data_IF_495596906610
#
_entry.id   IF_495596906610
#
_cell.length_a   1.000
_cell.length_b   1.000
_cell.length_c   1.000
_cell.angle_alpha   90.00
_cell.angle_beta   90.00
_cell.angle_gamma   90.00
#
_symmetry.space_group_name_H-M   'P 1'
#
loop_
_entity.id
_entity.type
_entity.pdbx_description
1 polymer ?
#
# COMPACT_ATOMS: atom_id res chain seq x y z
N UNK A 1 38.98 -34.80 -31.04
CA UNK A 1 38.94 -33.80 -30.56
C UNK A 1 38.06 -32.79 -29.61
N UNK A 2 37.53 -33.23 -28.32
CA UNK A 2 36.48 -32.64 -27.74
C UNK A 2 36.42 -30.92 -27.59
N UNK A 3 35.17 -29.79 -27.81
CA UNK A 3 35.28 -28.63 -27.98
C UNK A 3 34.00 -28.00 -27.44
N UNK A 4 34.08 -27.76 -26.23
CA UNK A 4 32.94 -26.93 -25.51
C UNK A 4 32.12 -25.73 -25.78
N UNK A 5 30.96 -26.06 -26.23
CA UNK A 5 30.09 -25.21 -27.04
C UNK A 5 30.09 -23.96 -26.33
N UNK A 6 30.34 -23.66 -25.14
CA UNK A 6 30.52 -22.46 -24.24
C UNK A 6 31.38 -21.63 -24.36
N UNK A 7 32.31 -22.34 -23.32
CA UNK A 7 33.33 -21.36 -23.64
C UNK A 7 34.38 -21.56 -25.17
N UNK A 8 34.21 -22.28 -25.72
CA UNK A 8 35.10 -22.67 -27.12
C UNK A 8 36.49 -23.66 -26.79
N UNK A 9 36.85 -23.72 -25.05
CA UNK A 9 37.93 -24.43 -25.50
C UNK A 9 37.96 -25.75 -26.26
N UNK A 10 39.19 -26.23 -26.32
CA UNK A 10 39.28 -27.24 -27.44
C UNK A 10 40.45 -28.50 -26.59
N UNK A 11 40.38 -29.51 -26.96
CA UNK A 11 42.08 -30.79 -26.33
C UNK A 11 41.12 -32.18 -26.65
N UNK A 12 42.67 -32.65 -26.76
CA UNK A 12 42.43 -34.31 -27.06
C UNK A 12 41.77 -35.19 -25.98
N UNK A 13 42.13 -34.38 -25.03
CA UNK A 13 41.16 -35.10 -23.34
C UNK A 13 39.86 -34.31 -22.99
N UNK A 14 39.55 -33.69 -23.52
CA UNK A 14 38.57 -32.31 -23.18
C UNK A 14 37.55 -33.45 -23.20
N UNK A 15 36.74 -33.77 -21.85
CA UNK A 15 35.80 -34.92 -22.04
C UNK A 15 34.45 -33.29 -22.37
N UNK A 16 33.50 -33.44 -23.05
CA UNK A 16 32.20 -32.71 -22.60
C UNK A 16 30.99 -33.55 -22.51
N UNK A 17 30.19 -33.06 -22.18
CA UNK A 17 28.81 -33.75 -21.97
C UNK A 17 28.09 -33.90 -23.08
N UNK A 18 26.31 -34.61 -22.69
CA UNK A 18 25.56 -34.48 -23.65
C UNK A 18 24.87 -33.26 -24.41
N UNK A 19 25.10 -32.30 -23.60
CA UNK A 19 25.09 -30.98 -24.32
C UNK A 19 25.96 -30.02 -25.00
N UNK A 20 27.51 -30.68 -24.67
CA UNK A 20 28.70 -30.40 -25.65
C UNK A 20 29.66 -29.49 -25.06
N UNK A 21 29.01 -28.98 -23.03
CA UNK A 21 29.97 -28.68 -22.31
C UNK A 21 30.61 -29.12 -21.96
N UNK A 22 32.24 -28.31 -21.41
CA UNK A 22 33.23 -28.79 -20.74
C UNK A 22 32.46 -29.07 -18.95
N UNK A 23 32.98 -29.80 -18.38
CA UNK A 23 32.68 -30.21 -16.57
C UNK A 23 32.31 -28.40 -16.32
N UNK A 24 33.44 -27.70 -15.92
CA UNK A 24 33.48 -25.99 -15.85
C UNK A 24 32.03 -25.37 -16.24
N UNK A 25 31.80 -25.29 -17.51
CA UNK A 25 30.52 -24.64 -18.00
C UNK A 25 29.44 -25.20 -17.84
N UNK A 26 29.57 -26.42 -17.74
CA UNK A 26 28.05 -27.93 -17.12
C UNK A 26 27.90 -27.37 -15.51
N UNK A 27 29.35 -27.15 -15.08
CA UNK A 27 28.75 -26.79 -13.37
C UNK A 27 28.13 -25.31 -13.27
N UNK A 28 28.51 -24.49 -13.74
CA UNK A 28 27.98 -23.15 -14.14
C UNK A 28 26.64 -22.79 -14.38
N UNK A 29 26.09 -23.92 -15.31
CA UNK A 29 25.24 -23.36 -15.64
C UNK A 29 24.02 -24.36 -14.77
N UNK A 30 24.60 -25.59 -14.39
CA UNK A 30 23.51 -25.54 -13.28
C UNK A 30 23.46 -24.98 -12.02
N UNK A 31 24.56 -24.49 -11.90
CA UNK A 31 24.13 -23.34 -10.48
C UNK A 31 23.47 -22.61 -11.13
N UNK A 32 23.00 -21.88 -12.38
CA UNK A 32 22.66 -20.44 -12.75
C UNK A 32 20.69 -21.15 -12.62
N UNK A 33 20.92 -22.33 -13.70
CA UNK A 33 18.90 -23.14 -13.47
C UNK A 33 19.07 -23.53 -12.22
N UNK A 34 20.02 -23.56 -11.19
CA UNK A 34 19.33 -23.82 -9.75
C UNK A 34 19.37 -22.82 -8.94
N UNK A 35 19.63 -21.61 -9.15
CA UNK A 35 19.53 -20.26 -9.06
C UNK A 35 17.99 -19.24 -9.25
N UNK A 36 17.67 -19.58 -10.44
CA UNK A 36 16.92 -19.52 -11.53
C UNK A 36 15.34 -19.88 -10.95
N UNK A 37 15.47 -21.52 -10.41
CA UNK A 37 14.72 -22.35 -9.56
C UNK A 37 14.22 -21.89 -8.36
N UNK A 38 15.36 -21.59 -7.36
CA UNK A 38 15.40 -21.22 -6.59
C UNK A 38 14.77 -19.63 -5.99
N UNK A 39 14.93 -18.76 -6.82
CA UNK A 39 13.98 -17.52 -7.16
C UNK A 39 12.65 -17.89 -7.69
N UNK A 40 12.23 -18.47 -9.09
CA UNK A 40 11.02 -18.80 -8.49
C UNK A 40 10.06 -19.27 -7.74
N UNK A 41 10.93 -20.54 -7.11
CA UNK A 41 10.04 -21.40 -5.87
C UNK A 41 10.03 -20.08 -4.75
N UNK A 42 10.79 -19.28 -4.59
CA UNK A 42 10.66 -18.31 -3.76
C UNK A 42 9.27 -17.07 -3.44
N UNK A 43 9.44 -16.71 -5.30
CA UNK A 43 8.38 -15.57 -5.44
C UNK A 43 7.09 -16.52 -5.72
N UNK A 44 7.09 -17.77 -5.58
CA UNK A 44 5.80 -18.20 -5.52
C UNK A 44 5.38 -18.58 -4.56
N UNK A 45 5.88 -18.85 -3.10
CA UNK A 45 5.85 -18.88 -2.06
C UNK A 45 5.14 -17.50 -1.59
N UNK A 46 5.71 -16.63 -1.69
CA UNK A 46 5.66 -14.62 -1.40
C UNK A 46 4.49 -14.83 -2.07
N UNK A 47 4.08 -15.20 -3.17
CA UNK A 47 2.83 -14.26 -3.31
C UNK A 47 1.45 -14.78 -2.94
N UNK A 48 1.65 -16.83 -3.15
CA UNK A 48 0.72 -17.22 -2.28
C UNK A 48 0.37 -16.96 -0.96
N UNK A 49 1.40 -16.56 -0.09
CA UNK A 49 1.55 -16.18 1.43
C UNK A 49 0.62 -14.55 1.19
N UNK A 50 0.79 -13.89 0.48
CA UNK A 50 0.33 -12.40 0.07
C UNK A 50 -1.48 -13.17 -0.34
N UNK A 51 -1.69 -14.14 -0.27
CA UNK A 51 -3.50 -14.22 -0.14
C UNK A 51 -3.47 -14.52 0.93
N UNK A 52 -3.41 -14.64 1.60
CA UNK A 52 -3.44 -15.02 2.85
C UNK A 52 -4.06 -13.90 3.76
N UNK A 53 -3.95 -12.58 3.10
CA UNK A 53 -4.13 -11.38 4.37
C UNK A 53 -5.49 -11.12 4.13
N UNK A 54 -5.96 -10.81 5.60
CA UNK A 54 -6.94 -10.10 5.53
C UNK A 54 -7.41 -8.91 5.33
N UNK A 55 -8.12 -8.66 4.43
CA UNK A 55 -8.35 -6.79 3.86
C UNK A 55 -9.43 -6.89 4.93
N UNK A 56 -9.53 -6.22 5.48
CA UNK A 56 -10.58 -5.97 6.84
C UNK A 56 -10.99 -4.25 5.89
N UNK A 57 -12.39 -4.06 5.77
CA UNK A 57 -12.84 -2.66 5.28
C UNK A 57 -13.35 -1.97 5.98
N UNK A 58 -13.78 -2.73 7.34
CA UNK A 58 -14.63 -2.70 8.34
C UNK A 58 -15.86 -2.25 7.96
N UNK A 59 -16.69 -0.79 7.96
CA UNK A 59 -18.10 -0.33 7.62
C UNK A 59 -17.79 0.71 7.07
N UNK A 60 -16.57 1.10 6.60
CA UNK A 60 -15.96 2.19 5.66
C UNK A 60 -16.67 1.95 4.08
N UNK A 61 -17.51 3.16 3.10
CA UNK A 61 -17.74 2.80 2.33
C UNK A 61 -17.17 3.20 1.02
N UNK A 62 -16.33 4.26 1.12
CA UNK A 62 -15.08 5.27 0.67
C UNK A 62 -14.46 4.20 0.55
N UNK A 63 -13.50 3.82 1.62
CA UNK A 63 -12.57 2.36 1.31
C UNK A 63 -12.98 0.91 0.82
N UNK A 64 -14.31 0.67 0.33
CA UNK A 64 -14.86 -0.28 -0.06
C UNK A 64 -14.63 -0.57 -1.68
N UNK A 65 -15.06 1.18 -2.24
CA UNK A 65 -14.66 1.37 -3.09
C UNK A 65 -13.51 1.11 -3.97
N UNK A 66 -12.30 1.28 -2.88
CA UNK A 66 -10.80 1.46 -3.31
C UNK A 66 -10.53 0.29 -3.51
N UNK A 67 -11.06 -0.76 -2.72
CA UNK A 67 -10.73 -2.13 -1.96
C UNK A 67 -11.61 -3.15 -3.30
N UNK A 68 -12.28 -2.84 -4.08
CA UNK A 68 -13.19 -3.53 -5.15
C UNK A 68 -11.42 -4.15 -6.14
N UNK A 69 -11.12 -3.13 -6.78
CA UNK A 69 -9.99 -3.31 -8.05
C UNK A 69 -8.86 -4.12 -7.23
N UNK A 70 -8.54 -4.02 -6.31
CA UNK A 70 -7.62 -4.84 -5.69
C UNK A 70 -8.51 -6.34 -5.12
N UNK A 71 -9.32 -6.29 -4.78
CA UNK A 71 -9.76 -7.69 -4.36
C UNK A 71 -9.98 -8.35 -5.86
N UNK A 72 -10.45 -7.68 -7.02
CA UNK A 72 -10.56 -8.32 -8.64
C UNK A 72 -8.77 -8.33 -8.72
N UNK A 73 -7.44 -7.92 -8.61
CA UNK A 73 -6.21 -7.90 -8.66
C UNK A 73 -5.91 -9.32 -8.09
N UNK A 74 -5.67 -9.43 -6.71
CA UNK A 74 -5.98 -10.57 -5.91
C UNK A 74 -6.51 -11.71 -6.76
N UNK A 75 -7.85 -11.34 -7.21
CA UNK A 75 -8.33 -12.83 -8.00
C UNK A 75 -7.67 -13.23 -9.25
N UNK A 76 -7.11 -12.11 -10.14
CA UNK A 76 -6.24 -12.70 -11.25
C UNK A 76 -5.29 -13.06 -10.60
N UNK A 77 -4.54 -12.65 -9.72
CA UNK A 77 -3.13 -13.06 -9.06
C UNK A 77 -3.63 -14.76 -8.65
N UNK A 78 -4.94 -15.12 -7.87
CA UNK A 78 -4.73 -16.56 -7.75
C UNK A 78 -4.99 -17.69 -9.15
N UNK A 79 -5.68 -16.63 -10.20
CA UNK A 79 -5.58 -16.99 -11.66
C UNK A 79 -4.11 -17.92 -11.83
N UNK A 80 -3.23 -16.44 -11.98
CA UNK A 80 -1.34 -16.73 -12.25
C UNK A 80 -0.95 -17.63 -11.58
N UNK A 81 -1.30 -18.06 -10.29
CA UNK A 81 -0.67 -18.79 -9.51
C UNK A 81 -1.00 -20.14 -9.72
N UNK A 82 -2.67 -20.31 -9.98
CA UNK A 82 -2.72 -21.41 -10.97
C UNK A 82 -2.41 -22.20 -11.98
N UNK A 83 -2.00 -21.11 -13.13
CA UNK A 83 -1.11 -21.42 -14.35
C UNK A 83 0.47 -21.93 -13.90
N UNK A 84 0.48 -21.19 -12.78
CA UNK A 84 2.39 -21.13 -12.13
C UNK A 84 2.80 -22.38 -11.61
N UNK A 85 1.95 -22.76 -11.15
CA UNK A 85 2.04 -24.44 -10.28
C UNK A 85 2.33 -25.72 -11.52
N UNK A 86 1.79 -25.20 -12.19
CA UNK A 86 2.01 -26.40 -13.84
C UNK A 86 3.08 -26.03 -14.83
N UNK A 87 3.65 -25.07 -14.27
CA UNK A 87 4.68 -24.84 -15.12
C UNK A 87 5.43 -25.37 -15.35
N UNK A 88 5.45 -26.26 -17.06
CA UNK A 88 6.09 -27.43 -17.47
C UNK A 88 7.57 -27.61 -17.54
N UNK A 89 8.36 -26.12 -17.14
CA UNK A 89 10.04 -26.14 -17.23
C UNK A 89 10.62 -26.77 -15.73
N UNK A 90 9.49 -26.40 -14.71
CA UNK A 90 9.78 -26.58 -13.22
C UNK A 90 9.14 -27.26 -12.49
N UNK A 91 8.15 -28.06 -13.11
CA UNK A 91 7.34 -28.89 -12.33
C UNK A 91 7.60 -30.10 -11.38
N UNK A 92 8.64 -30.90 -12.12
CA UNK A 92 9.51 -32.10 -11.26
C UNK A 92 10.73 -31.60 -10.40
N UNK A 93 10.89 -30.27 -10.54
CA UNK A 93 11.65 -29.55 -9.45
C UNK A 93 11.09 -29.35 -8.05
N UNK A 94 9.68 -28.59 -8.74
CA UNK A 94 8.73 -28.46 -8.08
C UNK A 94 8.26 -29.49 -6.91
N UNK A 95 7.72 -30.41 -7.32
CA UNK A 95 7.44 -31.39 -7.15
C UNK A 95 8.42 -31.92 -5.83
N UNK A 96 9.60 -32.04 -6.44
CA UNK A 96 10.59 -32.66 -5.72
C UNK A 96 10.99 -31.91 -4.08
N UNK A 97 10.84 -30.53 -4.59
CA UNK A 97 10.69 -29.47 -3.54
C UNK A 97 9.75 -29.37 -2.71
N UNK A 98 8.95 -29.73 -3.14
CA UNK A 98 7.48 -29.57 -2.05
C UNK A 98 6.94 -31.01 -1.96
N UNK A 99 7.86 -32.07 -1.84
CA UNK A 99 7.57 -33.41 -1.06
C UNK A 99 8.57 -33.49 0.30
N UNK A 100 9.95 -32.88 0.11
CA UNK A 100 11.09 -32.27 1.02
C UNK A 100 10.46 -31.46 2.28
N UNK A 101 9.79 -30.55 1.77
CA UNK A 101 8.71 -29.61 2.78
C UNK A 101 7.56 -30.04 3.11
N UNK A 102 7.48 -30.94 3.52
CA UNK A 102 6.32 -31.68 4.14
C UNK A 102 6.83 -31.68 5.47
N UNK A 103 5.80 -30.63 6.45
CA UNK A 103 6.10 -31.39 7.67
C UNK A 103 4.91 -31.89 8.78
N UNK A 104 5.05 -32.45 9.50
CA UNK A 104 3.92 -33.27 10.29
C UNK A 104 3.93 -32.46 11.81
N UNK A 105 2.98 -32.53 12.16
CA UNK A 105 2.42 -31.55 13.31
C UNK A 105 2.86 -33.05 14.75
N UNK A 106 2.74 -34.27 14.16
CA UNK A 106 3.16 -35.49 15.26
C UNK A 106 2.93 -36.65 14.87
N UNK A 107 3.58 -37.73 14.86
CA UNK A 107 3.79 -39.00 14.76
C UNK A 107 2.32 -39.68 14.28
N UNK A 108 1.66 -39.43 14.92
CA UNK A 108 -0.21 -39.43 14.35
C UNK A 108 -0.44 -39.18 12.65
N UNK A 109 -0.17 -37.50 12.94
CA UNK A 109 -0.28 -37.00 11.17
C UNK A 109 0.85 -37.56 10.63
N UNK A 110 1.93 -38.19 10.35
CA UNK A 110 3.06 -38.76 9.62
C UNK A 110 2.31 -39.94 9.36
N UNK A 111 2.16 -41.16 10.36
CA UNK A 111 1.42 -42.17 9.92
C UNK A 111 0.22 -42.38 8.86
N UNK A 112 -0.31 -41.33 9.63
CA UNK A 112 -1.71 -41.13 8.39
C UNK A 112 -1.92 -40.46 7.16
N UNK A 113 -0.66 -40.04 6.97
CA UNK A 113 0.19 -39.27 5.53
C UNK A 113 -0.72 -38.03 5.74
N UNK A 114 -0.94 -37.24 6.84
CA UNK A 114 -1.61 -35.76 6.91
C UNK A 114 0.07 -34.89 7.27
N UNK A 115 0.04 -33.94 6.04
CA UNK A 115 1.38 -33.40 6.44
C UNK A 115 0.79 -31.97 5.95
N UNK A 116 1.92 -30.82 6.60
CA UNK A 116 1.45 -29.43 5.89
C UNK A 116 2.75 -29.03 4.97
N UNK A 117 2.97 -28.43 3.79
CA UNK A 117 3.52 -27.55 2.82
C UNK A 117 3.95 -26.29 3.82
N UNK A 118 5.29 -26.74 4.11
CA UNK A 118 6.19 -25.82 4.86
C UNK A 118 6.21 -24.44 3.99
N UNK A 119 6.37 -23.03 4.16
CA UNK A 119 5.77 -21.81 3.57
C UNK A 119 4.79 -21.81 3.12
N UNK A 120 4.02 -22.71 2.80
CA UNK A 120 2.67 -22.52 1.88
C UNK A 120 1.62 -22.47 3.06
N UNK A 121 1.74 -23.12 4.28
CA UNK A 121 0.39 -23.30 5.27
C UNK A 121 -0.40 -24.39 5.17
N UNK A 122 -0.26 -25.17 3.48
CA UNK A 122 -1.54 -25.88 3.13
C UNK A 122 -1.38 -27.37 3.58
N UNK A 123 -2.80 -27.51 4.31
CA UNK A 123 -2.64 -28.63 4.60
C UNK A 123 -2.84 -30.20 3.35
N UNK A 124 -1.92 -31.07 3.00
CA UNK A 124 -1.80 -32.25 2.02
C UNK A 124 -1.71 -33.57 2.57
N UNK A 125 -2.51 -33.99 1.69
CA UNK A 125 -2.58 -35.80 1.94
C UNK A 125 -2.28 -36.72 1.15
N UNK A 126 -1.45 -37.68 1.93
CA UNK A 126 -0.70 -38.65 0.82
C UNK A 126 -1.93 -39.32 0.86
N UNK A 127 -2.23 -40.55 -0.81
CA UNK A 127 -2.89 -41.20 -0.99
C UNK A 127 -3.34 -42.68 0.57
N UNK A 128 -4.24 -42.58 0.56
CA UNK A 128 -5.16 -43.32 1.92
C UNK A 128 -4.35 -44.95 2.07
N UNK A 129 -3.63 -45.74 0.44
CA UNK A 129 -3.80 -46.99 0.57
C UNK A 129 -1.81 -47.16 0.55
N UNK A 130 -1.51 -46.14 -0.80
CA UNK A 130 0.04 -46.47 -0.34
C UNK A 130 0.69 -45.57 0.54
N UNK A 131 0.27 -44.53 0.62
CA UNK A 131 1.07 -43.54 1.65
C UNK A 131 1.77 -42.83 1.13
N UNK A 132 1.64 -42.62 -0.10
CA UNK A 132 2.59 -42.07 -1.38
C UNK A 132 2.08 -40.36 -1.29
N UNK A 133 2.41 -38.96 -1.28
CA UNK A 133 2.68 -38.01 -1.64
C UNK A 133 2.24 -38.29 -3.42
N UNK A 134 1.33 -38.51 -3.80
CA UNK A 134 1.26 -37.77 -5.73
C UNK A 134 1.34 -36.94 -5.76
N UNK A 135 2.07 -36.28 -7.07
CA UNK A 135 2.14 -35.00 -7.24
C UNK A 135 0.51 -34.57 -7.96
N UNK A 136 0.03 -35.25 -8.60
CA UNK A 136 -1.93 -35.21 -8.68
C UNK A 136 -2.55 -34.55 -7.65
N UNK A 137 -1.91 -35.31 -6.57
CA UNK A 137 -2.92 -34.85 -5.23
C UNK A 137 -2.32 -33.33 -4.60
N UNK A 138 -0.75 -33.35 -4.38
CA UNK A 138 -0.30 -31.90 -4.15
C UNK A 138 -0.54 -30.94 -4.74
N UNK A 139 -1.18 -31.08 -6.06
CA UNK A 139 -1.18 -30.07 -7.55
C UNK A 139 -2.51 -29.51 -6.93
N UNK A 140 -3.85 -30.88 -6.74
CA UNK A 140 -5.05 -30.49 -6.59
C UNK A 140 -5.35 -29.51 -5.12
N UNK A 141 -4.23 -30.30 -4.10
CA UNK A 141 -4.37 -29.73 -2.54
C UNK A 141 -4.40 -28.13 -2.79
N UNK A 142 -2.91 -27.68 -3.42
CA UNK A 142 -2.72 -26.07 -3.37
C UNK A 142 -3.50 -25.61 -4.19
N UNK A 143 -4.35 -26.10 -5.32
CA UNK A 143 -4.77 -25.40 -5.95
C UNK A 143 -6.66 -25.15 -5.33
N UNK A 144 -6.71 -26.37 -4.62
CA UNK A 144 -7.92 -26.18 -3.88
C UNK A 144 -7.55 -25.20 -2.63
N UNK A 145 -6.62 -24.98 -2.20
CA UNK A 145 -6.31 -23.99 -1.50
C UNK A 145 -6.88 -22.30 -2.13
N UNK A 146 -5.86 -22.44 -3.50
CA UNK A 146 -6.17 -20.90 -4.33
C UNK A 146 -7.54 -20.70 -4.58
N UNK A 147 -8.41 -21.67 -5.07
CA UNK A 147 -9.82 -21.47 -4.84
C UNK A 147 -10.51 -21.13 -4.11
N UNK A 148 -10.14 -21.65 -2.55
CA UNK A 148 -10.93 -20.84 -1.60
C UNK A 148 -10.31 -19.65 -1.40
N UNK A 149 -9.23 -19.21 -1.32
CA UNK A 149 -8.79 -17.07 -1.59
C UNK A 149 -9.51 -16.91 -2.07
N UNK A 150 -9.29 -17.37 -3.52
CA UNK A 150 -10.35 -16.56 -5.11
C UNK A 150 -11.88 -16.57 -4.41
N UNK A 151 -12.44 -17.65 -3.90
CA UNK A 151 -13.87 -17.20 -3.50
C UNK A 151 -13.69 -16.22 -2.93
N UNK A 152 -13.00 -16.55 -1.33
CA UNK A 152 -13.31 -15.44 0.17
C UNK A 152 -13.29 -14.09 -1.10
N UNK A 153 -12.15 -13.38 -1.74
CA UNK A 153 -12.21 -12.59 -2.21
C UNK A 153 -13.59 -11.98 -3.22
N UNK A 154 -14.21 -12.91 -4.12
CA UNK A 154 -15.39 -12.71 -4.53
C UNK A 154 -16.24 -12.26 -4.34
N UNK A 155 -16.32 -13.72 -3.00
CA UNK A 155 -17.65 -13.08 -1.66
C UNK A 155 -17.67 -11.87 -1.10
N UNK A 156 -16.31 -11.03 -0.97
CA UNK A 156 -16.06 -10.02 -0.16
C UNK A 156 -16.94 -9.29 -1.11
N UNK A 157 -16.08 -8.90 -2.53
CA UNK A 157 -16.81 -7.85 -3.16
C UNK A 157 -17.95 -7.95 -3.59
N UNK A 158 -18.83 -8.88 -3.67
CA UNK A 158 -19.80 -9.39 -3.37
C UNK A 158 -20.91 -8.87 -2.16
N UNK A 159 -20.29 -8.68 -1.24
CA UNK A 159 -20.81 -8.47 -0.17
C UNK A 159 -20.82 -7.12 0.34
N UNK A 160 -19.92 -6.43 -0.41
CA UNK A 160 -19.38 -5.21 -0.46
C UNK A 160 -20.72 -4.48 -1.19
N UNK A 161 -20.74 -4.92 -2.69
CA UNK A 161 -21.81 -4.47 -4.05
C UNK A 161 -23.18 -4.67 -3.38
N UNK A 162 -23.93 -5.82 -2.42
CA UNK A 162 -25.15 -5.83 -2.09
C UNK A 162 -25.16 -5.04 -0.63
N UNK A 163 -24.57 -4.24 -0.18
CA UNK A 163 -24.85 -3.47 1.05
C UNK A 163 -25.86 -2.45 1.01
N UNK A 164 -26.82 -2.24 1.24
CA UNK A 164 -27.99 -1.47 0.87
C UNK A 164 -27.41 -0.08 1.17
N UNK A 165 -26.41 -0.13 2.73
CA UNK A 165 -25.62 1.40 2.81
C UNK A 165 -24.61 1.92 1.99
N UNK A 166 -23.99 0.85 0.69
CA UNK A 166 -22.65 0.78 0.23
C UNK A 166 -23.70 1.74 -1.10
N UNK A 167 -24.64 0.73 -1.74
CA UNK A 167 -25.15 1.72 -2.97
C UNK A 167 -25.97 2.79 -2.51
N UNK A 168 -26.22 3.38 -1.35
CA UNK A 168 -26.94 4.74 -0.98
C UNK A 168 -25.46 6.03 -1.13
N UNK A 169 -24.35 5.60 -0.37
CA UNK A 169 -23.51 6.21 -0.93
C UNK A 169 -23.12 6.51 -1.86
N UNK A 170 -22.77 5.48 -2.95
CA UNK A 170 -22.02 5.25 -4.02
C UNK A 170 -23.05 6.26 -4.71
N UNK A 171 -24.32 6.39 -4.59
CA UNK A 171 -25.36 7.59 -4.85
C UNK A 171 -25.06 8.92 -4.59
N UNK A 172 -24.54 8.99 -3.36
CA UNK A 172 -24.42 10.24 -2.97
C UNK A 172 -22.85 11.05 -3.61
N UNK A 173 -22.08 9.74 -3.33
CA UNK A 173 -20.38 10.02 -4.38
C UNK A 173 -20.87 10.38 -5.61
N UNK A 174 -21.34 9.97 -6.39
CA UNK A 174 -21.48 9.96 -7.83
C UNK A 174 -21.87 11.04 -8.25
N UNK A 175 -22.88 12.15 -7.00
CA UNK A 175 -23.68 13.49 -7.45
C UNK A 175 -22.45 14.21 -6.87
N UNK A 176 -21.09 14.22 -7.02
CA UNK A 176 -19.82 15.15 -6.66
C UNK A 176 -19.61 15.08 -8.34
N UNK A 177 -19.69 15.18 -9.07
CA UNK A 177 -19.16 15.65 -10.29
C UNK A 177 -17.96 16.64 -10.68
N UNK A 178 -16.49 16.14 -10.34
CA UNK A 178 -15.46 17.61 -10.32
C UNK A 178 -15.85 18.18 -11.88
N UNK A 179 -16.45 19.83 -11.55
CA UNK A 179 -16.92 20.35 -12.66
C UNK A 179 -15.20 20.56 -13.04
N UNK A 180 -14.50 21.13 -14.34
CA UNK A 180 -13.40 21.29 -14.81
C UNK A 180 -14.05 22.78 -15.20
N UNK A 181 -13.70 24.14 -14.59
CA UNK A 181 -13.62 25.06 -15.00
C UNK A 181 -12.34 26.14 -15.66
N UNK A 182 -12.77 26.78 -16.73
CA UNK A 182 -11.71 27.72 -17.69
C UNK A 182 -11.55 28.92 -16.95
N UNK A 183 -11.49 29.03 -15.82
CA UNK A 183 -10.99 30.50 -14.79
C UNK A 183 -9.53 30.11 -14.87
N UNK A 184 -8.21 31.22 -15.14
CA UNK A 184 -7.32 31.14 -15.25
C UNK A 184 -7.29 31.84 -13.00
N UNK A 185 -6.72 30.96 -12.48
CA UNK A 185 -6.32 31.54 -11.23
C UNK A 185 -4.73 31.97 -11.13
N UNK A 186 -4.53 32.83 -10.58
CA UNK A 186 -3.32 33.24 -10.55
C UNK A 186 -1.93 32.92 -9.52
N UNK A 187 -0.86 32.39 -10.05
CA UNK A 187 -0.10 31.48 -8.88
C UNK A 187 0.34 32.96 -7.85
N UNK A 188 -0.26 32.39 -6.36
CA UNK A 188 0.44 33.20 -5.20
C UNK A 188 2.04 33.00 -4.40
N UNK A 189 2.21 33.82 -3.50
CA UNK A 189 3.49 33.67 -2.87
C UNK A 189 3.22 33.08 -1.71
N UNK A 190 4.45 31.90 -1.60
CA UNK A 190 3.89 30.88 -0.57
C UNK A 190 4.27 31.72 0.61
N UNK A 191 5.09 32.74 0.81
CA UNK A 191 5.38 33.29 1.82
C UNK A 191 4.87 33.96 2.94
N UNK A 192 3.86 34.65 2.34
CA UNK A 192 2.49 35.01 3.01
C UNK A 192 1.48 34.37 3.85
N UNK A 193 1.84 32.65 3.08
CA UNK A 193 1.23 32.04 4.01
C UNK A 193 1.29 31.59 5.55
N UNK A 194 2.39 31.18 5.95
CA UNK A 194 2.61 31.10 7.27
C UNK A 194 2.34 32.35 8.27
N UNK A 195 1.93 33.23 7.60
CA UNK A 195 1.62 34.18 8.48
C UNK A 195 0.45 34.50 8.79
N UNK A 196 -0.67 33.75 7.83
CA UNK A 196 -2.13 33.96 7.33
C UNK A 196 -2.65 32.93 8.56
N UNK A 197 -1.91 31.56 8.50
CA UNK A 197 -2.55 30.53 8.96
C UNK A 197 -2.20 30.04 10.25
N UNK A 198 -2.90 30.02 11.37
CA UNK A 198 -2.55 29.53 12.47
C UNK A 198 -3.47 28.25 12.98
N UNK A 199 -2.40 27.34 13.19
CA UNK A 199 -3.07 25.98 13.67
C UNK A 199 -3.45 25.91 14.76
N UNK A 200 -5.15 25.01 14.71
CA UNK A 200 -5.49 24.80 16.12
C UNK A 200 -5.25 23.76 16.90
N UNK A 201 -4.49 23.99 18.16
CA UNK A 201 -4.49 22.43 18.94
C UNK A 201 -5.92 22.24 19.53
N UNK A 202 -5.64 20.19 20.05
CA UNK A 202 -6.61 19.71 20.64
C UNK A 202 -6.22 19.97 22.07
N UNK A 203 -7.15 20.59 22.91
CA UNK A 203 -6.88 20.43 24.52
C UNK A 203 -7.91 19.87 25.28
N UNK A 204 -7.69 19.45 26.53
CA UNK A 204 -9.14 19.39 27.39
C UNK A 204 -10.08 20.13 27.74
N UNK A 205 -9.89 21.05 27.34
CA UNK A 205 -11.64 22.15 26.67
C UNK A 205 -11.76 22.05 25.70
N UNK A 206 -11.21 21.37 24.60
CA UNK A 206 -11.93 20.72 23.30
C UNK A 206 -12.95 20.15 23.60
N UNK A 207 -14.27 20.53 22.77
CA UNK A 207 -15.68 19.87 22.94
C UNK A 207 -15.82 18.70 21.97
N UNK A 208 -15.23 17.08 22.11
CA UNK A 208 -14.94 16.22 20.84
C UNK A 208 -16.19 16.56 20.05
N UNK A 209 -17.35 16.56 19.92
CA UNK A 209 -18.92 16.83 19.19
C UNK A 209 -18.33 18.10 17.81
N UNK A 210 -18.27 18.59 18.84
CA UNK A 210 -17.72 20.34 18.17
C UNK A 210 -16.91 20.06 16.61
N UNK A 211 -15.91 19.17 16.98
CA UNK A 211 -14.52 18.87 16.37
C UNK A 211 -14.86 18.22 15.36
N UNK A 212 -15.96 16.96 15.21
CA UNK A 212 -16.31 16.13 14.26
C UNK A 212 -16.68 16.09 13.41
N UNK A 213 -16.99 17.72 12.83
CA UNK A 213 -17.20 17.95 11.33
C UNK A 213 -15.84 18.61 10.87
N UNK A 214 -15.40 18.29 9.83
CA UNK A 214 -14.07 18.85 8.96
C UNK A 214 -14.12 18.22 7.67
N UNK A 215 -13.22 18.86 6.64
CA UNK A 215 -12.53 18.22 5.57
C UNK A 215 -11.25 18.16 5.92
N UNK A 216 -10.70 16.75 5.48
CA UNK A 216 -9.29 16.09 5.36
C UNK A 216 -8.88 16.37 3.94
N UNK A 217 -7.96 17.31 3.79
CA UNK A 217 -7.06 17.49 2.18
C UNK A 217 -5.45 16.38 2.60
N UNK A 218 -5.06 16.04 1.18
CA UNK A 218 -4.12 15.49 1.35
C UNK A 218 -4.15 15.45 -0.34
N UNK A 219 -2.39 15.18 -0.61
CA UNK A 219 -1.87 16.19 -2.19
C UNK A 219 -0.94 14.82 -2.35
N UNK A 220 -0.80 14.60 -3.27
CA UNK A 220 0.59 14.10 -4.14
C UNK A 220 1.51 14.79 -4.85
N UNK A 221 2.39 14.93 -4.95
CA UNK A 221 2.91 15.95 -5.87
C UNK A 221 4.76 15.28 -6.74
N UNK A 222 4.86 16.05 -7.34
CA UNK A 222 6.06 15.55 -8.19
C UNK A 222 7.41 15.85 -7.54
N UNK A 223 7.35 16.52 -6.27
CA UNK A 223 8.47 16.40 -6.11
C UNK A 223 8.06 17.16 -4.31
N UNK A 224 8.92 17.39 -3.69
CA UNK A 224 8.88 18.29 -2.20
C UNK A 224 8.92 19.92 -2.04
N UNK A 225 9.06 20.73 -3.33
CA UNK A 225 9.22 21.63 -3.18
C UNK A 225 7.99 22.62 -4.41
N UNK A 226 7.50 23.07 -3.19
CA UNK A 226 5.95 23.91 -3.86
C UNK A 226 6.59 24.73 -5.01
N UNK A 227 7.44 25.08 -4.76
CA UNK A 227 8.04 26.21 -6.14
C UNK A 227 8.45 25.79 -7.39
N UNK A 228 8.54 24.34 -7.08
CA UNK A 228 9.65 23.65 -8.50
C UNK A 228 8.52 22.50 -8.62
N UNK A 229 8.23 22.17 -8.00
CA UNK A 229 7.25 20.94 -7.90
C UNK A 229 5.52 21.61 -7.98
N UNK A 230 4.88 20.25 -8.93
CA UNK A 230 3.34 20.48 -9.21
C UNK A 230 2.54 19.15 -8.48
N UNK A 231 1.11 19.50 -8.28
CA UNK A 231 0.05 18.52 -7.96
C UNK A 231 0.12 17.43 -8.95
N UNK A 232 -0.05 16.11 -8.50
CA UNK A 232 -0.65 14.93 -9.54
C UNK A 232 -2.06 14.53 -9.27
N UNK A 233 -1.95 14.59 -7.78
CA UNK A 233 -3.09 14.20 -7.47
C UNK A 233 -3.83 14.73 -6.17
N UNK A 234 -4.85 14.57 -5.79
CA UNK A 234 -5.73 15.75 -4.63
C UNK A 234 -7.15 15.12 -4.55
N UNK A 235 -6.81 14.51 -3.31
CA UNK A 235 -8.21 14.03 -2.26
C UNK A 235 -8.39 14.66 -1.02
N UNK A 236 -9.95 15.29 -0.78
CA UNK A 236 -10.32 15.68 0.07
C UNK A 236 -11.84 14.94 0.50
N UNK A 237 -11.60 14.82 1.87
CA UNK A 237 -12.91 13.64 2.35
C UNK A 237 -13.30 15.06 3.32
N UNK A 238 -14.91 14.40 2.78
CA UNK A 238 -16.02 15.25 4.16
C UNK A 238 -15.86 14.59 5.41
N UNK A 239 -15.43 14.96 6.43
CA UNK A 239 -16.16 13.93 7.84
C UNK A 239 -17.21 15.10 8.87
N UNK A 240 -18.54 14.45 8.81
CA UNK A 240 -19.69 14.63 9.93
C UNK A 240 -19.61 13.72 10.98
N UNK A 241 -19.46 14.26 11.97
CA UNK A 241 -19.49 13.21 13.33
C UNK A 241 -18.76 12.14 13.08
N UNK A 242 -17.58 12.53 12.87
CA UNK A 242 -16.31 11.30 12.65
C UNK A 242 -16.55 10.56 11.47
N UNK A 243 -17.83 10.90 10.79
CA UNK A 243 -17.77 9.88 9.95
C UNK A 243 -17.56 10.38 8.68
N UNK A 244 -16.77 9.68 7.88
CA UNK A 244 -16.61 9.97 6.48
C UNK A 244 -17.48 9.75 5.33
N UNK A 245 -18.10 11.10 4.91
CA UNK A 245 -19.80 11.16 4.15
C UNK A 245 -19.37 11.33 2.79
N UNK A 246 -18.38 12.10 2.46
CA UNK A 246 -18.17 12.83 0.87
C UNK A 246 -16.81 12.69 0.99
N UNK A 247 -16.29 12.30 -0.73
CA UNK A 247 -15.22 12.72 -1.28
C UNK A 247 -14.79 13.80 -2.70
N UNK A 248 -14.16 14.29 -2.14
CA UNK A 248 -13.59 14.69 -3.88
C UNK A 248 -12.20 14.24 -4.38
N UNK A 249 -12.03 14.05 -4.93
CA UNK A 249 -10.96 12.95 -5.69
C UNK A 249 -10.51 12.98 -7.08
N UNK A 250 -9.11 13.55 -7.70
CA UNK A 250 -8.85 13.50 -8.63
C UNK A 250 -7.14 13.46 -8.76
N UNK A 251 -6.84 12.65 -10.06
CA UNK A 251 -5.27 12.91 -10.14
C UNK A 251 -5.26 14.15 -11.32
N UNK A 252 -3.97 14.54 -11.53
CA UNK A 252 -3.74 16.12 -11.64
C UNK A 252 -2.75 15.92 -13.06
N UNK A 253 -3.26 16.42 -13.90
CA UNK A 253 -1.75 16.88 -14.73
C UNK A 253 -0.89 18.04 -14.08
N UNK A 254 0.61 17.44 -14.36
CA UNK A 254 1.30 18.44 -13.72
C UNK A 254 1.76 19.53 -14.88
N UNK A 255 1.74 19.25 -15.86
CA UNK A 255 2.10 19.69 -17.21
C UNK A 255 3.72 19.49 -17.15
N UNK A 256 4.21 18.69 -16.69
CA UNK A 256 5.62 18.35 -16.62
C UNK A 256 5.42 16.56 -16.44
N UNK A 257 7.11 16.58 -16.84
CA UNK A 257 7.49 14.83 -16.32
C UNK A 257 7.31 14.67 -14.71
N UNK A 258 6.62 13.62 -14.46
CA UNK A 258 6.67 12.91 -13.02
C UNK A 258 8.17 12.44 -13.05
N UNK A 259 9.31 12.32 -12.17
CA UNK A 259 10.35 11.30 -12.53
C UNK A 259 10.28 10.17 -11.58
N UNK A 260 11.19 9.48 -12.22
CA UNK A 260 10.52 7.84 -11.23
C UNK A 260 10.50 7.84 -9.61
N UNK A 261 11.72 8.99 -9.15
CA UNK A 261 11.45 8.70 -7.58
C UNK A 261 10.56 9.32 -7.31
N UNK A 262 9.82 10.47 -8.17
CA UNK A 262 7.98 10.78 -7.40
C UNK A 262 7.32 9.16 -7.79
N UNK A 263 7.47 8.66 -8.79
CA UNK A 263 6.48 7.41 -9.27
C UNK A 263 6.62 6.66 -8.41
N UNK A 264 7.70 5.91 -7.52
CA UNK A 264 8.10 5.20 -6.68
C UNK A 264 7.69 5.23 -5.87
N UNK A 265 7.48 6.47 -5.09
CA UNK A 265 6.95 7.13 -3.76
C UNK A 265 4.91 6.48 -4.57
N UNK A 266 4.59 7.82 -4.73
CA UNK A 266 3.15 7.76 -4.86
C UNK A 266 2.10 6.87 -6.11
N UNK A 267 3.03 5.83 -6.88
CA UNK A 267 2.76 5.01 -7.86
C UNK A 267 1.77 5.94 -9.47
N UNK A 268 2.40 6.77 -9.62
CA UNK A 268 1.14 8.32 -10.11
C UNK A 268 2.42 8.25 -11.33
N UNK A 269 2.16 7.49 -12.97
CA UNK A 269 2.79 7.75 -13.65
C UNK A 269 2.26 8.82 -14.90
N UNK A 270 3.11 9.37 -16.02
CA UNK A 270 2.90 10.47 -16.83
C UNK A 270 1.57 9.64 -17.46
N UNK A 271 1.65 8.71 -17.52
CA UNK A 271 0.51 7.87 -18.51
C UNK A 271 -0.92 8.08 -17.93
N UNK A 272 -1.10 7.58 -16.60
CA UNK A 272 -1.85 8.09 -15.27
C UNK A 272 -2.77 9.41 -15.54
N UNK A 273 -1.93 10.65 -15.69
CA UNK A 273 -2.44 11.55 -15.51
C UNK A 273 -2.49 13.01 -16.84
N UNK A 274 -2.14 11.94 -18.26
CA UNK A 274 -1.92 12.37 -19.58
C UNK A 274 -3.22 13.79 -19.70
N UNK A 275 -4.54 12.10 -19.40
CA UNK A 275 -5.71 13.13 -19.95
C UNK A 275 -6.41 13.90 -18.86
N UNK A 276 -5.49 13.63 -17.36
CA UNK A 276 -6.41 14.49 -16.19
C UNK A 276 -6.56 16.32 -16.33
N UNK A 277 -7.05 16.49 -15.41
CA UNK A 277 -7.45 17.80 -15.58
C UNK A 277 -6.16 18.45 -14.48
N UNK A 278 -5.68 19.69 -15.01
CA UNK A 278 -4.54 20.51 -14.17
C UNK A 278 -5.84 21.04 -13.41
N UNK A 279 -4.67 21.64 -12.12
CA UNK A 279 -5.21 21.93 -11.22
C UNK A 279 -6.08 23.43 -11.07
N UNK A 280 -5.43 24.03 -11.98
CA UNK A 280 -6.03 25.37 -12.08
C UNK A 280 -8.17 25.33 -12.65
N UNK A 281 -8.31 23.88 -13.06
CA UNK A 281 -9.52 23.57 -13.93
C UNK A 281 -10.77 23.17 -12.87
N UNK A 282 -10.29 23.07 -11.67
CA UNK A 282 -11.22 22.14 -10.50
C UNK A 282 -10.71 22.88 -9.29
N UNK A 283 -9.98 23.78 -9.16
CA UNK A 283 -9.97 25.16 -8.32
C UNK A 283 -11.67 24.77 -7.45
N UNK A 284 -12.45 25.94 -8.97
CA UNK A 284 -13.94 26.03 -8.16
C UNK A 284 -14.27 24.98 -7.76
N UNK A 285 -14.25 23.63 -7.93
CA UNK A 285 -15.59 22.67 -7.45
C UNK A 285 -14.58 21.80 -6.32
N UNK A 286 -13.17 22.29 -6.31
CA UNK A 286 -12.47 22.19 -4.87
C UNK A 286 -12.81 23.14 -3.52
N UNK A 287 -12.86 24.55 -4.00
CA UNK A 287 -13.54 25.51 -3.48
C UNK A 287 -15.06 25.19 -3.06
N UNK A 288 -15.82 24.92 -3.70
CA UNK A 288 -17.46 24.63 -3.39
C UNK A 288 -17.32 22.89 -2.65
N UNK A 289 -16.58 22.31 -2.50
CA UNK A 289 -16.67 20.96 -1.62
C UNK A 289 -15.88 21.59 -0.38
N UNK A 290 -14.71 22.12 -0.02
CA UNK A 290 -14.30 22.28 1.10
C UNK A 290 -15.36 23.26 1.72
N UNK A 291 -15.95 24.46 1.21
CA UNK A 291 -16.97 25.58 1.65
C UNK A 291 -16.58 26.06 2.66
N UNK A 292 -17.00 26.20 4.05
CA UNK A 292 -16.64 26.39 4.98
C UNK A 292 -15.86 25.63 6.19
N UNK A 293 -15.85 24.73 5.68
CA UNK A 293 -14.99 23.46 6.66
C UNK A 293 -13.66 23.23 7.37
N UNK A 294 -13.13 23.16 8.24
CA UNK A 294 -12.25 23.03 9.27
C UNK A 294 -11.70 22.67 8.17
N UNK A 295 -10.51 22.07 8.20
CA UNK A 295 -9.63 21.41 7.05
C UNK A 295 -8.39 20.90 8.53
N UNK A 296 -8.17 19.68 8.47
CA UNK A 296 -7.20 18.70 8.34
C UNK A 296 -6.37 17.94 7.88
N UNK A 297 -5.30 17.82 7.77
CA UNK A 297 -3.65 17.10 7.41
C UNK A 297 -3.19 16.56 8.19
N UNK A 298 -2.32 16.01 7.51
CA UNK A 298 -1.17 15.40 8.25
C UNK A 298 0.29 15.96 7.60
N UNK A 299 0.83 16.65 8.19
CA UNK A 299 1.74 18.03 7.95
C UNK A 299 1.37 18.50 6.69
N UNK A 300 0.07 19.05 7.38
CA UNK A 300 -0.88 19.80 6.69
C UNK A 300 -0.15 21.18 5.65
N UNK A 301 0.97 21.78 6.25
CA UNK A 301 1.22 23.07 5.82
C UNK A 301 1.98 22.65 4.32
N UNK A 302 2.56 20.97 4.26
CA UNK A 302 3.22 20.82 3.16
C UNK A 302 1.73 20.56 1.67
N UNK A 303 0.79 20.12 2.20
CA UNK A 303 -0.66 20.50 1.12
C UNK A 303 -0.84 21.56 0.73
N UNK A 304 -1.18 22.71 1.83
CA UNK A 304 -1.79 24.43 1.99
C UNK A 304 -0.63 25.10 1.40
N UNK A 305 0.93 24.45 1.08
CA UNK A 305 1.50 25.58 0.29
C UNK A 305 1.82 25.11 -1.15
N UNK A 306 1.55 24.02 -1.48
CA UNK A 306 1.22 23.69 -2.62
C UNK A 306 -0.01 24.46 -3.07
N UNK A 307 -0.93 24.15 -3.03
CA UNK A 307 -2.77 24.46 -3.22
C UNK A 307 -2.69 25.78 -3.11
N UNK A 308 -2.06 26.77 -2.23
CA UNK A 308 -1.89 28.28 -2.46
C UNK A 308 -1.13 28.77 -3.42
N UNK A 309 0.50 28.14 -3.56
CA UNK A 309 1.04 28.51 -4.86
C UNK A 309 0.23 27.98 -6.26
N UNK A 310 -0.52 26.87 -6.20
CA UNK A 310 -1.05 26.68 -7.40
C UNK A 310 -2.28 27.65 -7.55
N UNK A 311 -2.88 28.91 -6.91
CA UNK A 311 -3.57 29.48 -7.39
C UNK A 311 -5.14 29.70 -5.76
N UNK A 312 -5.06 28.08 -5.16
CA UNK A 312 -6.10 28.06 -4.12
C UNK A 312 -6.28 29.12 -3.29
N UNK A 313 -6.86 29.78 -3.16
CA UNK A 313 -6.74 30.81 -2.17
C UNK A 313 -8.12 30.62 -0.68
N UNK A 314 -7.71 29.14 0.22
CA UNK A 314 -8.78 28.57 1.30
C UNK A 314 -8.87 29.15 2.43
N UNK A 315 -7.73 30.86 2.46
CA UNK A 315 -7.41 31.72 3.59
C UNK A 315 -9.04 32.60 3.89
N UNK A 316 -9.53 32.71 2.54
CA UNK A 316 -11.09 33.51 2.39
C UNK A 316 -11.84 33.47 3.16
N UNK A 317 -12.23 32.31 3.73
CA UNK A 317 -13.22 32.29 4.47
C UNK A 317 -12.69 31.59 6.13
N UNK A 318 -13.37 32.11 7.03
CA UNK A 318 -12.94 31.58 8.64
C UNK A 318 -13.37 30.71 9.02
N UNK A 319 -12.43 29.42 9.20
CA UNK A 319 -11.84 27.79 9.89
C UNK A 319 -10.85 27.63 10.61
N UNK A 320 -10.80 26.15 10.63
CA UNK A 320 -9.64 26.24 12.10
C UNK A 320 -8.62 25.28 10.91
N UNK A 321 -7.47 25.14 11.21
CA UNK A 321 -6.89 24.30 10.59
C UNK A 321 -6.11 23.65 11.26
N UNK A 322 -5.88 22.11 11.69
CA UNK A 322 -5.57 21.01 12.57
C UNK A 322 -4.59 19.89 11.70
N UNK A 323 -3.25 20.42 12.33
CA UNK A 323 -2.12 19.16 11.63
C UNK A 323 -1.94 18.16 12.77
N UNK A 324 -2.06 17.12 12.47
CA UNK A 324 -2.16 15.93 13.42
C UNK A 324 -0.57 15.43 13.27
N UNK A 325 0.41 16.22 12.54
CA UNK A 325 1.50 15.97 12.61
C UNK A 325 1.95 16.75 14.10
N UNK A 326 1.48 18.36 14.45
CA UNK A 326 1.98 18.73 15.38
C UNK A 326 1.19 18.57 16.13
N UNK A 327 0.17 18.18 16.54
CA UNK A 327 -1.09 17.53 17.54
C UNK A 327 -0.46 16.53 18.18
N UNK A 328 -0.06 15.39 17.11
CA UNK A 328 0.58 13.76 18.21
C UNK A 328 2.44 14.19 18.83
N UNK A 329 2.61 15.36 18.01
CA UNK A 329 4.40 16.19 18.97
C UNK A 329 4.23 16.30 19.89
N UNK A 330 2.57 16.55 20.51
CA UNK A 330 2.37 17.03 22.37
C UNK A 330 2.10 15.85 22.96
N UNK A 331 1.36 14.85 22.00
CA UNK A 331 1.04 14.02 22.65
C UNK A 331 2.13 12.40 22.77
N UNK A 332 2.63 12.14 21.92
CA UNK A 332 3.79 11.22 21.69
C UNK A 332 5.01 11.80 21.54
N UNK A 333 5.89 10.84 22.12
CA UNK A 333 7.28 11.31 22.37
C UNK A 333 8.01 10.29 21.20
N UNK A 334 9.14 10.60 20.60
CA UNK A 334 9.81 9.86 19.73
C UNK A 334 11.36 9.79 20.36
N UNK A 335 11.88 8.83 19.77
CA UNK A 335 13.34 8.29 20.16
C UNK A 335 14.29 9.55 20.67
N UNK A 336 14.99 9.73 21.41
CA UNK A 336 16.02 10.86 21.54
C UNK A 336 16.76 10.10 21.05
N UNK A 337 17.77 11.06 20.17
CA UNK A 337 19.24 10.68 19.51
C UNK A 337 20.19 10.76 20.63
N UNK A 338 21.23 10.38 20.68
CA UNK A 338 22.97 10.59 21.05
C UNK A 338 23.82 10.05 20.29
N UNK A 339 24.47 11.46 20.26
CA UNK A 339 26.19 11.11 19.95
C UNK A 339 26.68 9.85 20.09
N UNK A 340 26.99 8.74 19.58
CA UNK A 340 27.62 7.62 19.77
C UNK A 340 29.18 7.76 19.24
N UNK A 341 30.41 7.66 19.90
CA UNK A 341 31.23 8.22 20.00
C UNK A 341 32.43 7.22 19.08
N UNK A 342 31.84 5.82 19.43
CA UNK A 342 32.68 4.73 19.28
C UNK A 342 32.24 4.42 17.93
N UNK A 343 30.93 4.74 17.23
CA UNK A 343 30.44 4.26 15.54
C UNK A 343 30.40 5.65 14.70
N UNK A 344 30.64 6.89 15.35
CA UNK A 344 30.45 8.70 14.68
C UNK A 344 29.32 8.28 14.11
N UNK A 345 28.26 7.72 14.98
CA UNK A 345 26.88 8.38 14.32
C UNK A 345 25.84 8.49 15.28
N UNK A 346 24.72 8.90 15.01
CA UNK A 346 23.39 9.37 15.99
C UNK A 346 22.71 8.02 16.29
N UNK A 347 23.12 7.20 17.60
CA UNK A 347 22.32 6.02 18.06
C UNK A 347 21.16 6.96 18.70
N UNK A 348 20.19 5.41 19.34
CA UNK A 348 18.80 5.85 20.32
C UNK A 348 19.75 6.06 21.36
N UNK A 349 19.38 6.84 22.21
CA UNK A 349 19.38 6.60 23.47
C UNK A 349 18.53 6.00 24.38
N UNK A 350 18.45 5.18 25.15
CA UNK A 350 18.30 3.73 25.04
C UNK A 350 17.67 4.87 26.86
N UNK A 351 18.37 5.25 27.24
CA UNK A 351 17.80 6.04 28.68
C UNK A 351 16.47 7.10 28.62
N UNK A 352 15.96 6.71 27.51
CA UNK A 352 14.10 7.87 27.27
C UNK A 352 13.30 6.70 26.44
N UNK A 353 11.76 6.82 27.65
CA UNK A 353 11.15 6.32 26.81
C UNK A 353 10.68 6.96 25.79
N UNK A 354 9.85 6.02 24.51
CA UNK A 354 9.78 6.58 23.82
C UNK A 354 7.87 5.93 23.09
N UNK A 355 6.92 6.23 22.50
CA UNK A 355 6.03 6.09 22.29
C UNK A 355 6.24 5.19 20.81
N UNK A 356 6.71 6.06 19.89
CA UNK A 356 6.83 6.00 18.45
C UNK A 356 8.13 5.96 17.85
N UNK A 357 8.08 5.30 16.53
CA UNK A 357 9.90 5.71 16.19
C UNK A 357 9.66 6.90 15.39
N UNK A 358 8.76 7.57 14.49
CA UNK A 358 8.82 8.81 13.87
C UNK A 358 7.33 8.80 14.08
N UNK A 359 6.84 10.23 13.52
CA UNK A 359 5.51 10.79 13.39
C UNK A 359 5.16 10.52 11.85
N UNK A 360 5.98 9.95 10.89
CA UNK A 360 4.90 9.28 9.83
C UNK A 360 3.77 8.92 10.39
N UNK A 361 2.73 9.20 9.20
CA UNK A 361 1.35 9.09 8.91
C UNK A 361 1.02 7.42 9.09
N UNK A 362 2.29 6.86 8.64
CA UNK A 362 2.05 5.06 8.83
C UNK A 362 2.21 4.42 10.15
N UNK A 363 3.36 5.04 10.87
CA UNK A 363 4.36 4.82 11.78
C UNK A 363 2.79 5.10 13.00
N UNK A 364 1.86 6.62 12.95
CA UNK A 364 1.04 6.09 13.75
C UNK A 364 -0.50 5.58 13.61
N UNK A 365 -0.51 5.02 12.30
CA UNK A 365 -1.86 4.24 11.99
C UNK A 365 -1.53 2.76 12.53
N UNK A 366 -0.06 2.54 12.55
CA UNK A 366 -0.10 1.38 13.14
C UNK A 366 0.44 1.52 14.64
N UNK A 367 0.48 2.44 15.11
CA UNK A 367 0.59 2.82 16.87
C UNK A 367 -1.07 2.67 17.44
N UNK A 368 -1.90 3.44 16.35
CA UNK A 368 -3.22 3.15 16.72
C UNK A 368 -4.35 2.37 16.14
N UNK A 369 -3.62 1.23 15.77
CA UNK A 369 -4.18 0.09 15.52
C UNK A 369 -5.29 0.38 13.97
N UNK A 370 -4.95 1.30 13.33
CA UNK A 370 -5.54 2.33 12.43
C UNK A 370 -5.63 1.20 10.89
N UNK A 371 -6.76 0.51 10.68
CA UNK A 371 -6.05 -0.50 9.44
C UNK A 371 -5.80 -0.45 8.34
N UNK A 372 -6.44 1.03 7.91
CA UNK A 372 -6.65 1.22 6.26
C UNK A 372 -5.48 1.90 5.81
N UNK A 373 -4.54 1.96 6.10
CA UNK A 373 -2.87 2.05 5.92
C UNK A 373 -2.46 1.03 4.49
N UNK A 374 -3.33 0.38 3.82
CA UNK A 374 -3.19 -0.91 2.34
C UNK A 374 -2.52 0.21 1.30
N UNK A 375 -2.71 1.65 1.26
CA UNK A 375 -2.06 2.38 0.29
C UNK A 375 -1.36 3.50 0.22
N UNK A 376 -0.38 3.47 1.75
CA UNK A 376 0.26 4.54 1.80
C UNK A 376 0.40 5.32 0.28
N UNK A 377 1.23 6.53 0.71
CA UNK A 377 1.15 7.21 -0.50
C UNK A 377 0.06 7.37 -1.81
N UNK A 378 -1.08 7.47 -1.78
CA UNK A 378 -2.23 7.92 -2.42
C UNK A 378 -3.06 8.63 -1.92
N UNK A 379 -3.13 9.94 -2.65
CA UNK A 379 -3.68 11.06 -1.60
C UNK A 379 -5.42 10.46 -1.25
N UNK A 380 -5.90 9.77 -1.37
CA UNK A 380 -7.17 9.37 -1.26
C UNK A 380 -7.14 8.60 0.62
N UNK A 381 -6.24 7.58 0.15
CA UNK A 381 -6.35 6.46 1.11
C UNK A 381 -5.58 7.58 2.77
N UNK A 382 -4.27 8.62 2.13
CA UNK A 382 -3.59 8.93 3.35
C UNK A 382 -4.35 10.16 4.11
N UNK A 383 -5.72 10.95 2.92
CA UNK A 383 -6.48 11.41 3.75
C UNK A 383 -7.56 10.47 4.66
N UNK A 384 -8.12 9.73 4.32
CA UNK A 384 -9.03 9.23 5.36
C UNK A 384 -8.03 8.01 6.46
N UNK A 385 -6.74 7.54 6.41
CA UNK A 385 -6.13 7.53 7.39
C UNK A 385 -5.93 8.91 8.41
N UNK A 386 -5.48 10.01 7.43
CA UNK A 386 -5.41 11.09 8.72
C UNK A 386 -5.91 11.60 9.48
N UNK A 387 -8.17 11.08 9.33
CA UNK A 387 -9.18 11.73 9.33
C UNK A 387 -9.41 10.70 10.56
N UNK A 388 -9.18 9.39 10.57
CA UNK A 388 -9.17 8.62 11.50
C UNK A 388 -8.00 8.99 12.64
N UNK A 389 -6.90 8.81 12.11
CA UNK A 389 -6.28 9.59 13.40
C UNK A 389 -6.37 10.81 13.93
N UNK A 390 -6.99 11.57 13.07
CA UNK A 390 -7.54 12.51 14.31
C UNK A 390 -8.59 12.81 14.87
N UNK A 391 -9.34 11.67 14.98
CA UNK A 391 -10.12 11.43 15.88
C UNK A 391 -9.55 10.43 17.45
N UNK A 392 -8.53 9.51 17.07
CA UNK A 392 -8.02 9.03 18.24
C UNK A 392 -7.13 10.12 18.70
N UNK A 393 -6.31 11.15 17.99
CA UNK A 393 -6.21 11.92 18.85
C UNK A 393 -6.75 13.56 19.31
N UNK A 394 -7.94 13.19 18.98
CA UNK A 394 -8.63 13.88 19.95
C UNK A 394 -9.37 13.45 21.27
N UNK A 395 -9.76 12.06 20.74
CA UNK A 395 -10.14 11.14 21.97
C UNK A 395 -9.40 11.28 23.37
N UNK A 396 -7.85 10.81 22.79
CA UNK A 396 -6.35 11.15 23.59
C UNK A 396 -6.50 12.32 24.40
N UNK A 397 -6.76 13.68 24.14
CA UNK A 397 -6.83 14.82 24.59
C UNK A 397 -7.65 15.02 25.10
N UNK A 398 -8.49 14.86 24.73
CA UNK A 398 -9.75 14.60 25.99
C UNK A 398 -10.32 14.12 26.91
N UNK A 399 -9.96 12.51 26.76
CA UNK A 399 -9.71 11.67 27.83
C UNK A 399 -9.01 11.75 29.11
N UNK A 400 -7.93 12.75 29.07
CA UNK A 400 -7.22 13.11 30.22
C UNK A 400 -6.93 14.81 30.45
#
# INVERSE_FOLDING_TARGET
>A
MGKCLICGKQGFFLKVDAQGMCNECSKKVKIEEDNKFEAYFADLISRLQGQKEVVDIGNNPILALEIIPILKDKIKECELLTSEIHNPQYEKRLMEKLIKNITYRDDFHKRHGMGTLEGFGISVYADPISKVFSKEKILADIEKQINVYKGQWINKIKRIQDSAEFQKRIEAIASVDVKVSNTKHNKQTVSELDELIKYTNITSKTSFDRIGSFVVIDTETTGLSSTRDNLVEIAAIRFEDWIPVEKFHTLLNPGKHISEAASAINNITDEMVADAPTFSQIIDSLDAFVGKSNIVGHNLPFDLKFLYRHGYNFTTQKRRYYDTCEIVKKTLKKPKMKWDKEYEEYVINDNYDYDVEDYKLTTLCEYYGIRDNLFAHRALSDALATGELFKCLAQDKIDY
#
